data_IF_700116218623
#
_entry.id   IF_700116218623
#
_cell.length_a   1.000
_cell.length_b   1.000
_cell.length_c   1.000
_cell.angle_alpha   90.00
_cell.angle_beta   90.00
_cell.angle_gamma   90.00
#
_symmetry.space_group_name_H-M   'P 1'
#
loop_
_entity.id
_entity.type
_entity.pdbx_description
1 polymer ?
#
# COMPACT_ATOMS: atom_id res chain seq x y z
N UNK A 1 14.00 -77.89 64.71
CA UNK A 1 12.77 -76.60 64.57
C UNK A 1 13.32 -75.80 63.68
N UNK A 2 14.82 -74.99 63.61
CA UNK A 2 15.22 -74.07 63.35
C UNK A 2 15.25 -74.23 61.57
N UNK A 3 15.58 -74.98 61.14
CA UNK A 3 15.55 -75.28 60.20
C UNK A 3 14.31 -75.54 58.99
N UNK A 4 13.00 -76.50 59.64
CA UNK A 4 11.62 -76.21 59.42
C UNK A 4 11.38 -74.45 59.21
N UNK A 5 11.19 -73.57 60.11
CA UNK A 5 11.09 -72.31 60.75
C UNK A 5 11.41 -71.39 59.39
N UNK A 6 12.98 -71.64 59.02
CA UNK A 6 13.84 -71.39 57.99
C UNK A 6 12.92 -71.50 56.42
N UNK A 7 12.56 -72.95 56.61
CA UNK A 7 12.14 -73.47 55.37
C UNK A 7 11.04 -72.81 54.84
N UNK A 8 9.96 -72.75 55.70
CA UNK A 8 8.34 -72.08 55.97
C UNK A 8 8.84 -70.63 55.74
N UNK A 9 9.35 -69.62 56.32
CA UNK A 9 9.55 -68.85 55.72
C UNK A 9 9.94 -68.36 54.51
N UNK A 10 11.31 -68.78 53.75
CA UNK A 10 11.79 -68.76 52.90
C UNK A 10 10.62 -69.14 51.53
N UNK A 11 9.86 -69.73 52.01
CA UNK A 11 8.81 -70.30 50.92
C UNK A 11 7.44 -69.65 51.07
N UNK A 12 7.29 -68.85 51.84
CA UNK A 12 6.15 -68.09 52.16
C UNK A 12 6.93 -66.66 51.40
N UNK A 13 8.01 -65.96 51.96
CA UNK A 13 8.50 -64.74 50.88
C UNK A 13 8.84 -65.29 49.93
N UNK A 14 9.40 -66.16 49.02
CA UNK A 14 9.55 -66.77 47.11
C UNK A 14 7.67 -66.35 46.79
N UNK A 15 6.68 -67.05 47.63
CA UNK A 15 5.66 -66.96 47.56
C UNK A 15 4.51 -65.89 47.20
N UNK A 16 5.23 -64.79 47.92
CA UNK A 16 4.67 -63.15 48.04
C UNK A 16 5.86 -62.45 46.81
N UNK A 17 6.83 -62.69 46.71
CA UNK A 17 7.86 -61.80 45.84
C UNK A 17 7.33 -62.46 44.39
N UNK A 18 7.35 -63.72 43.97
CA UNK A 18 6.51 -63.66 42.81
C UNK A 18 5.95 -63.20 42.13
N UNK A 19 4.60 -62.51 42.14
CA UNK A 19 3.99 -61.74 41.65
C UNK A 19 4.17 -60.29 41.79
N UNK A 20 5.23 -59.72 42.54
CA UNK A 20 6.01 -58.72 42.29
C UNK A 20 7.01 -58.83 41.63
N UNK A 21 7.79 -60.06 41.51
CA UNK A 21 8.54 -59.97 40.33
C UNK A 21 8.02 -59.89 38.68
N UNK A 22 6.61 -60.08 38.59
CA UNK A 22 6.17 -60.41 37.20
C UNK A 22 5.52 -58.81 37.37
N UNK A 23 4.84 -58.53 38.08
CA UNK A 23 4.66 -56.71 38.29
C UNK A 23 5.69 -55.98 37.75
N UNK A 24 7.19 -56.57 38.26
CA UNK A 24 8.55 -55.55 37.93
C UNK A 24 8.94 -55.70 36.84
N UNK A 25 8.46 -57.07 35.98
CA UNK A 25 8.76 -57.56 34.15
C UNK A 25 7.82 -56.67 33.58
N UNK A 26 6.42 -56.85 33.69
CA UNK A 26 5.28 -56.12 33.29
C UNK A 26 5.34 -54.68 32.86
N UNK A 27 5.92 -53.93 34.32
CA UNK A 27 6.74 -51.97 34.21
C UNK A 27 7.74 -52.21 32.98
N UNK A 28 9.17 -53.20 33.17
CA UNK A 28 9.67 -52.84 32.67
C UNK A 28 10.05 -52.57 30.99
N UNK A 29 8.41 -53.97 30.43
CA UNK A 29 7.70 -54.05 29.31
C UNK A 29 7.10 -52.77 28.63
N UNK A 30 6.37 -52.45 29.62
CA UNK A 30 5.38 -51.06 29.23
C UNK A 30 6.34 -49.78 29.44
N UNK A 31 7.55 -49.80 30.71
CA UNK A 31 8.44 -48.29 30.14
C UNK A 31 9.23 -48.84 29.16
N UNK A 32 9.66 -50.35 28.88
CA UNK A 32 10.56 -50.05 27.60
C UNK A 32 9.38 -49.73 26.01
N UNK A 33 8.72 -49.81 25.83
CA UNK A 33 7.32 -49.56 24.66
C UNK A 33 7.22 -47.55 25.24
N UNK A 34 7.08 -47.63 26.52
CA UNK A 34 6.69 -46.10 26.56
C UNK A 34 8.02 -45.20 25.92
N UNK A 35 9.24 -45.49 26.78
CA UNK A 35 10.91 -44.75 26.07
C UNK A 35 10.32 -44.98 24.25
N UNK A 36 10.38 -46.14 23.65
CA UNK A 36 10.46 -46.21 22.02
C UNK A 36 9.64 -45.00 21.84
N UNK A 37 8.30 -44.96 22.27
CA UNK A 37 7.20 -44.14 21.92
C UNK A 37 7.38 -42.47 22.54
N UNK A 38 8.17 -42.33 23.37
CA UNK A 38 8.90 -41.05 23.33
C UNK A 38 10.08 -40.42 22.49
N UNK A 39 10.68 -41.54 22.03
CA UNK A 39 11.97 -41.14 20.92
C UNK A 39 10.96 -40.97 19.82
N UNK A 40 9.95 -41.98 19.15
CA UNK A 40 9.29 -41.41 18.20
C UNK A 40 8.83 -39.99 18.05
N UNK A 41 8.07 -39.96 18.91
CA UNK A 41 7.42 -38.24 19.41
C UNK A 41 8.63 -37.12 19.67
N UNK A 42 9.85 -37.19 20.15
CA UNK A 42 11.11 -35.97 19.96
C UNK A 42 11.26 -36.17 18.97
N UNK A 43 11.72 -37.31 17.88
CA UNK A 43 11.68 -36.94 16.21
C UNK A 43 10.78 -36.37 15.50
N UNK A 44 9.45 -36.87 15.96
CA UNK A 44 8.48 -35.61 14.87
C UNK A 44 9.00 -34.43 15.59
N UNK A 45 8.53 -34.33 16.86
CA UNK A 45 8.71 -33.13 17.21
C UNK A 45 10.37 -31.87 17.21
N UNK A 46 11.49 -32.55 16.77
CA UNK A 46 12.07 -32.08 16.13
C UNK A 46 12.39 -32.12 14.66
N UNK A 47 11.98 -32.86 13.56
CA UNK A 47 10.96 -32.29 12.78
C UNK A 47 10.21 -31.51 12.41
N UNK A 48 9.29 -31.29 13.12
CA UNK A 48 8.25 -30.16 13.21
C UNK A 48 9.03 -28.92 13.59
N UNK A 49 9.63 -28.84 14.43
CA UNK A 49 10.17 -27.78 14.72
C UNK A 49 11.29 -26.93 13.24
N UNK A 50 12.02 -28.05 12.69
CA UNK A 50 12.77 -27.61 11.82
C UNK A 50 11.73 -27.03 10.72
N UNK A 51 10.78 -27.25 10.27
CA UNK A 51 9.65 -26.99 8.92
C UNK A 51 8.83 -26.10 9.68
N UNK A 52 8.75 -25.76 10.91
CA UNK A 52 8.45 -24.69 11.45
C UNK A 52 9.06 -23.33 11.21
N UNK A 53 10.34 -23.35 11.63
CA UNK A 53 11.85 -22.74 11.47
C UNK A 53 11.79 -22.15 9.65
N UNK A 54 11.37 -23.06 9.00
CA UNK A 54 12.01 -23.16 7.87
C UNK A 54 10.81 -22.30 6.87
N UNK A 55 9.65 -22.68 7.68
CA UNK A 55 8.23 -21.80 7.21
C UNK A 55 7.79 -20.48 7.14
N UNK A 56 8.94 -20.43 8.66
CA UNK A 56 8.75 -18.58 9.19
C UNK A 56 9.89 -18.03 8.47
N UNK A 57 10.86 -18.52 7.62
CA UNK A 57 12.35 -17.94 7.04
C UNK A 57 11.49 -17.40 5.64
N UNK A 58 10.70 -18.44 4.89
CA UNK A 58 9.82 -18.37 3.75
C UNK A 58 8.95 -17.49 4.12
N UNK A 59 8.03 -17.47 4.70
CA UNK A 59 7.21 -16.36 4.89
C UNK A 59 7.82 -15.26 5.41
N UNK A 60 9.32 -14.68 5.82
CA UNK A 60 9.41 -13.27 5.85
C UNK A 60 9.98 -13.31 4.46
N UNK A 61 10.82 -13.89 3.75
CA UNK A 61 11.28 -14.15 2.34
C UNK A 61 10.09 -13.21 1.12
N UNK A 62 9.00 -14.31 1.40
CA UNK A 62 7.74 -14.14 0.98
C UNK A 62 7.04 -12.82 0.93
N UNK A 63 7.22 -11.96 2.19
CA UNK A 63 6.46 -10.42 2.31
C UNK A 63 7.36 -9.72 2.11
N UNK A 64 8.56 -9.66 2.05
CA UNK A 64 9.87 -8.41 1.09
C UNK A 64 9.46 -8.75 -0.55
N UNK A 65 9.50 -10.23 -0.81
CA UNK A 65 8.92 -9.84 -2.15
C UNK A 65 7.80 -9.46 -2.69
N UNK A 66 6.87 -9.51 -1.99
CA UNK A 66 5.85 -8.90 -2.49
C UNK A 66 5.39 -7.59 -2.09
N UNK A 67 6.10 -6.96 -0.87
CA UNK A 67 6.38 -5.30 -0.60
C UNK A 67 6.93 -4.65 -1.96
N UNK A 68 8.21 -5.99 -2.76
CA UNK A 68 8.87 -4.92 -3.89
C UNK A 68 7.85 -5.01 -5.09
N UNK A 69 7.37 -6.30 -5.41
CA UNK A 69 6.30 -6.27 -6.25
C UNK A 69 5.49 -5.38 -6.38
N UNK A 70 4.75 -4.77 -5.19
CA UNK A 70 4.06 -3.86 -5.10
C UNK A 70 4.43 -2.34 -5.44
N UNK A 71 5.34 -2.08 -4.86
CA UNK A 71 6.11 -0.85 -4.92
C UNK A 71 6.38 -0.74 -6.79
N UNK A 72 6.95 -2.04 -7.32
CA UNK A 72 6.84 -2.23 -8.75
C UNK A 72 5.49 -1.66 -9.49
N UNK A 73 4.73 -2.16 -9.23
CA UNK A 73 3.21 -2.44 -9.69
C UNK A 73 2.89 -0.73 -9.73
N UNK A 74 3.13 -0.14 -8.79
CA UNK A 74 2.82 0.75 -8.23
C UNK A 74 3.46 1.84 -9.26
N UNK A 75 5.25 1.82 -9.12
CA UNK A 75 5.42 2.88 -9.87
C UNK A 75 4.79 2.57 -11.66
N UNK A 76 5.12 1.00 -12.15
CA UNK A 76 4.59 1.13 -13.68
C UNK A 76 3.31 1.69 -13.74
N UNK A 77 2.02 1.72 -12.46
CA UNK A 77 0.66 2.12 -12.62
C UNK A 77 1.24 3.78 -12.54
N UNK A 78 1.79 4.46 -12.16
CA UNK A 78 2.14 6.07 -12.47
C UNK A 78 2.82 6.13 -13.84
N UNK A 79 3.67 5.47 -14.06
CA UNK A 79 3.99 5.34 -14.86
C UNK A 79 3.58 5.79 -16.12
N UNK A 80 2.47 4.77 -16.22
CA UNK A 80 0.94 5.06 -17.74
C UNK A 80 0.54 6.06 -18.06
N UNK A 81 0.51 6.73 -16.73
CA UNK A 81 -0.08 7.74 -16.27
C UNK A 81 0.72 8.92 -16.72
N UNK A 82 1.90 9.31 -17.16
CA UNK A 82 2.93 10.00 -16.87
C UNK A 82 2.75 10.92 -18.35
N UNK A 83 1.99 10.89 -19.04
CA UNK A 83 1.30 11.92 -20.30
C UNK A 83 0.19 12.68 -19.73
N UNK A 84 -0.82 12.24 -18.59
CA UNK A 84 -2.09 12.59 -18.27
C UNK A 84 -1.80 13.45 -17.59
N UNK A 85 -2.94 14.42 -17.79
CA UNK A 85 -3.48 15.43 -16.76
C UNK A 85 -5.41 15.45 -16.24
N UNK A 86 -5.31 15.56 -15.12
CA UNK A 86 -6.84 15.78 -14.28
C UNK A 86 -6.55 16.78 -14.22
N UNK A 87 -8.07 17.56 -15.30
CA UNK A 87 -9.17 18.85 -15.13
C UNK A 87 -10.02 18.09 -13.92
N UNK A 88 -10.06 19.14 -12.85
CA UNK A 88 -10.98 18.93 -11.74
C UNK A 88 -11.98 19.50 -11.62
N UNK A 89 -12.92 19.89 -11.05
CA UNK A 89 -13.89 20.44 -10.85
C UNK A 89 -14.94 21.65 -11.91
N UNK A 90 -14.44 21.00 -13.10
CA UNK A 90 -14.87 21.42 -14.08
C UNK A 90 -16.75 20.32 -14.63
N UNK A 91 -17.76 21.70 -14.83
CA UNK A 91 -19.22 21.22 -14.34
C UNK A 91 -19.11 20.49 -16.22
N UNK A 92 -20.37 19.73 -15.34
CA UNK A 92 -20.95 18.90 -16.55
C UNK A 92 -21.94 19.39 -17.04
N UNK A 93 -21.89 19.09 -18.75
CA UNK A 93 -23.38 19.75 -19.50
C UNK A 93 -23.29 18.10 -20.48
N UNK A 94 -24.69 18.18 -21.01
CA UNK A 94 -24.88 16.84 -21.31
C UNK A 94 -24.65 16.36 -22.81
N UNK A 95 -24.30 17.87 -23.68
CA UNK A 95 -23.69 17.91 -24.59
C UNK A 95 -22.08 18.13 -25.17
N UNK A 96 -21.49 18.20 -23.90
CA UNK A 96 -20.12 18.86 -24.05
C UNK A 96 -18.79 17.90 -25.15
N UNK A 97 -18.55 19.05 -25.20
CA UNK A 97 -16.96 18.30 -25.77
C UNK A 97 -15.85 18.74 -25.22
N UNK A 98 -15.62 17.68 -25.07
CA UNK A 98 -14.36 17.42 -23.49
C UNK A 98 -12.69 17.82 -24.47
N UNK A 99 -12.65 17.70 -25.91
CA UNK A 99 -11.66 18.10 -26.14
C UNK A 99 -11.51 19.89 -26.49
N UNK A 100 -12.56 20.45 -26.76
CA UNK A 100 -12.86 21.68 -26.80
C UNK A 100 -12.48 22.56 -25.65
N UNK A 101 -13.28 22.04 -24.39
CA UNK A 101 -12.75 22.30 -23.42
C UNK A 101 -11.33 22.19 -23.03
N UNK A 102 -10.18 21.33 -23.18
CA UNK A 102 -9.21 21.26 -22.90
C UNK A 102 -8.54 22.26 -23.82
N UNK A 103 -8.67 22.50 -25.42
CA UNK A 103 -8.54 23.53 -26.43
C UNK A 103 -8.61 24.51 -25.68
N UNK A 104 -9.59 25.16 -25.11
CA UNK A 104 -9.94 26.67 -24.74
C UNK A 104 -9.31 26.56 -23.16
N UNK A 105 -8.92 25.72 -22.21
CA UNK A 105 -8.15 26.04 -21.41
C UNK A 105 -6.52 26.47 -21.72
N UNK A 106 -6.40 25.55 -22.63
CA UNK A 106 -4.96 26.02 -22.99
C UNK A 106 -4.54 27.37 -23.72
N UNK A 107 -5.93 27.72 -24.70
CA UNK A 107 -5.66 29.19 -24.58
C UNK A 107 -5.79 30.17 -23.75
N UNK A 108 -6.51 30.10 -22.47
CA UNK A 108 -6.39 30.87 -21.53
C UNK A 108 -5.36 30.92 -20.70
N UNK A 109 -4.78 29.72 -20.78
CA UNK A 109 -3.51 29.45 -19.80
C UNK A 109 -2.21 30.09 -20.96
N UNK A 110 -2.33 30.67 -22.09
CA UNK A 110 -1.63 30.43 -22.76
C UNK A 110 -0.11 29.71 -23.21
N UNK A 111 -1.29 28.54 -23.45
CA UNK A 111 -0.32 27.32 -23.90
C UNK A 111 -0.45 26.83 -25.03
N UNK A 112 0.59 26.82 -26.00
CA UNK A 112 0.41 25.86 -27.11
C UNK A 112 0.10 24.36 -27.46
N UNK A 113 -1.38 23.97 -27.71
CA UNK A 113 -1.40 23.14 -27.27
C UNK A 113 -2.37 22.52 -28.73
N UNK A 114 -2.04 21.79 -29.97
CA UNK A 114 -2.66 21.32 -30.79
C UNK A 114 -4.41 19.88 -30.63
N UNK A 115 -4.78 19.78 -31.71
CA UNK A 115 -5.85 18.77 -31.08
C UNK A 115 -4.87 17.48 -31.46
N UNK A 116 -3.49 17.11 -32.25
CA UNK A 116 -2.45 16.26 -32.43
C UNK A 116 -1.83 15.84 -30.91
N UNK A 117 -1.82 17.11 -30.31
CA UNK A 117 -1.08 16.88 -28.98
C UNK A 117 -2.24 16.32 -27.66
N UNK A 118 -3.35 16.08 -27.93
CA UNK A 118 -4.55 15.46 -27.33
C UNK A 118 -4.36 14.05 -27.12
N UNK A 119 -4.27 12.78 -27.34
CA UNK A 119 -4.28 11.52 -28.03
C UNK A 119 -5.57 11.06 -27.50
N UNK A 120 -5.83 11.92 -26.13
CA UNK A 120 -7.58 10.50 -25.60
C UNK A 120 -7.98 11.62 -24.13
N UNK A 121 -9.01 12.29 -24.19
CA UNK A 121 -10.01 13.06 -23.67
C UNK A 121 -10.95 12.11 -23.01
N UNK A 122 -11.25 12.09 -21.84
CA UNK A 122 -12.74 11.77 -21.32
C UNK A 122 -12.97 12.23 -19.88
N UNK A 123 -14.50 12.05 -19.10
CA UNK A 123 -14.41 12.20 -18.18
C UNK A 123 -14.21 10.42 -17.47
N UNK A 124 -13.93 10.62 -16.03
CA UNK A 124 -14.18 9.46 -15.31
C UNK A 124 -15.04 8.99 -14.32
N UNK A 125 -15.20 8.34 -13.79
CA UNK A 125 -16.49 7.54 -12.78
C UNK A 125 -15.62 8.75 -11.59
N UNK A 126 -16.75 9.35 -10.74
CA UNK A 126 -16.25 8.96 -9.39
C UNK A 126 -16.11 8.22 -8.29
N UNK A 127 -14.90 8.15 -7.64
CA UNK A 127 -14.41 7.08 -6.43
C UNK A 127 -15.70 7.21 -5.61
N UNK A 128 -16.28 8.64 -5.42
CA UNK A 128 -17.84 8.69 -4.39
C UNK A 128 -18.79 8.80 -5.58
N UNK A 129 -19.67 8.14 -5.39
CA UNK A 129 -20.95 8.28 -5.88
C UNK A 129 -21.86 9.66 -5.72
N UNK A 130 -22.01 9.60 -4.49
CA UNK A 130 -22.50 10.76 -3.57
C UNK A 130 -21.82 11.88 -3.62
N UNK A 131 -20.81 12.18 -4.25
CA UNK A 131 -20.21 13.31 -3.82
C UNK A 131 -20.91 14.66 -5.04
N UNK A 132 -21.05 15.79 -4.80
CA UNK A 132 -21.37 16.62 -5.16
C UNK A 132 -19.98 17.20 -6.41
N UNK A 133 -19.19 16.62 -6.03
CA UNK A 133 -17.83 17.44 -7.14
C UNK A 133 -18.17 16.77 -8.85
N UNK A 134 -18.20 17.68 -9.68
CA UNK A 134 -18.31 16.84 -10.98
C UNK A 134 -17.10 16.03 -11.18
N UNK A 135 -17.57 14.58 -12.35
CA UNK A 135 -16.60 13.78 -12.47
C UNK A 135 -14.96 14.60 -13.07
N UNK A 136 -14.27 14.50 -12.77
CA UNK A 136 -12.82 14.75 -13.64
C UNK A 136 -13.06 14.45 -14.62
N UNK A 137 -12.08 15.16 -15.62
CA UNK A 137 -11.47 14.76 -17.14
C UNK A 137 -10.35 14.54 -17.00
N UNK A 138 -9.89 13.46 -17.71
CA UNK A 138 -8.64 12.42 -17.80
C UNK A 138 -8.27 12.92 -19.31
N UNK A 139 -7.27 13.90 -19.80
CA UNK A 139 -6.43 14.16 -20.87
C UNK A 139 -5.21 13.49 -21.14
N UNK A 140 -5.23 12.69 -21.32
CA UNK A 140 -3.51 12.06 -22.40
C UNK A 140 -2.77 13.11 -23.45
N UNK A 141 -1.77 13.23 -23.36
CA UNK A 141 -0.73 14.07 -23.68
C UNK A 141 -0.02 13.07 -24.68
N UNK A 142 0.45 13.96 -26.24
CA UNK A 142 1.24 13.13 -26.86
C UNK A 142 2.76 12.67 -26.14
N UNK A 143 3.22 13.94 -24.74
CA UNK A 143 4.55 13.55 -23.96
C UNK A 143 4.44 14.14 -22.48
N UNK A 144 4.93 13.58 -21.86
CA UNK A 144 5.16 14.09 -20.49
C UNK A 144 5.69 15.57 -20.57
N UNK A 145 6.56 16.15 -21.75
CA UNK A 145 6.47 17.60 -21.76
C UNK A 145 5.80 18.64 -21.75
N UNK A 146 4.72 17.72 -22.68
CA UNK A 146 3.38 18.68 -22.74
C UNK A 146 2.19 19.23 -21.52
N UNK A 147 2.77 18.12 -21.18
CA UNK A 147 1.88 17.74 -19.42
C UNK A 147 2.59 18.48 -18.60
N UNK A 148 3.81 18.97 -18.82
CA UNK A 148 4.87 19.54 -17.80
C UNK A 148 4.53 20.89 -18.43
N UNK A 149 4.12 21.44 -19.90
CA UNK A 149 4.17 22.36 -20.13
C UNK A 149 2.37 23.27 -20.31
N UNK A 150 1.69 22.28 -19.61
CA UNK A 150 0.15 22.75 -19.68
C UNK A 150 0.54 22.91 -18.07
N UNK A 151 0.71 22.27 -16.96
CA UNK A 151 0.74 22.31 -15.40
C UNK A 151 1.79 23.43 -15.34
N UNK A 152 2.94 23.93 -15.96
CA UNK A 152 3.82 25.29 -15.82
C UNK A 152 3.01 25.96 -16.21
N UNK A 153 2.49 26.25 -17.15
CA UNK A 153 1.76 27.66 -18.12
C UNK A 153 0.11 27.79 -16.85
N UNK A 154 -0.59 26.87 -16.44
CA UNK A 154 -1.49 26.83 -15.21
C UNK A 154 -0.93 27.33 -13.77
N UNK A 155 0.22 27.18 -14.02
CA UNK A 155 0.63 27.40 -12.36
C UNK A 155 0.87 29.04 -12.42
N UNK A 156 1.55 29.58 -14.05
CA UNK A 156 1.88 30.73 -14.00
C UNK A 156 1.02 31.91 -14.21
N UNK A 157 -0.05 31.47 -15.06
CA UNK A 157 -1.35 31.48 -15.12
C UNK A 157 -2.46 32.29 -13.39
N UNK A 158 -2.38 31.49 -12.81
CA UNK A 158 -2.90 31.43 -11.53
C UNK A 158 -1.82 32.63 -10.48
N UNK A 159 -0.39 32.33 -10.87
CA UNK A 159 0.54 33.48 -10.51
C UNK A 159 -0.26 34.72 -10.42
N UNK A 160 -0.28 35.17 -12.44
CA UNK A 160 -0.06 36.42 -12.71
C UNK A 160 -2.21 37.05 -11.98
N UNK A 161 -2.69 35.56 -11.92
CA UNK A 161 -4.29 36.49 -11.63
C UNK A 161 -4.78 35.71 -10.61
N UNK A 162 -3.97 36.15 -8.87
CA UNK A 162 -4.43 35.89 -7.81
C UNK A 162 -6.01 36.16 -7.34
N UNK A 163 -6.69 37.63 -8.17
CA UNK A 163 -7.71 37.44 -7.70
C UNK A 163 -9.06 36.83 -8.87
N UNK A 164 -8.13 36.19 -9.38
CA UNK A 164 -8.87 35.50 -10.57
C UNK A 164 -8.35 34.47 -11.01
N UNK A 165 -7.96 33.86 -10.54
CA UNK A 165 -7.54 32.34 -10.49
C UNK A 165 -8.63 31.06 -11.60
N UNK A 166 -8.34 30.27 -12.25
CA UNK A 166 -8.17 29.62 -13.39
C UNK A 166 -10.11 29.04 -13.01
N UNK A 167 -10.98 29.27 -13.26
CA UNK A 167 -11.94 29.16 -13.47
C UNK A 167 -13.18 28.49 -14.03
N UNK A 168 -14.16 28.24 -13.87
CA UNK A 168 -15.35 27.73 -14.92
C UNK A 168 -15.92 28.97 -15.88
N UNK A 169 -15.69 30.19 -15.66
CA UNK A 169 -16.18 30.96 -16.45
C UNK A 169 -14.82 31.41 -17.69
N UNK A 170 -13.51 31.52 -17.57
CA UNK A 170 -12.70 31.33 -18.19
C UNK A 170 -13.29 30.13 -19.69
N UNK A 171 -13.13 29.17 -19.13
CA UNK A 171 -13.55 28.17 -19.94
C UNK A 171 -14.99 28.20 -20.62
N UNK A 172 -15.47 29.17 -20.38
CA UNK A 172 -16.92 29.56 -21.33
C UNK A 172 -18.47 29.00 -20.45
N UNK A 173 -17.96 28.65 -19.21
CA UNK A 173 -19.53 28.07 -18.37
C UNK A 173 -19.86 29.63 -17.94
N UNK A 174 -21.21 29.77 -18.22
CA UNK A 174 -22.17 30.93 -17.54
C UNK A 174 -22.31 30.34 -16.46
N UNK A 175 -22.78 31.59 -15.12
CA UNK A 175 -23.50 31.28 -13.76
C UNK A 175 -22.11 31.35 -13.20
N UNK A 176 -22.16 31.34 -11.76
CA UNK A 176 -21.40 31.44 -10.84
C UNK A 176 -19.86 30.75 -10.92
N UNK A 177 -18.95 31.86 -10.28
CA UNK A 177 -17.89 31.12 -11.07
C UNK A 177 -17.10 29.93 -9.75
N UNK A 178 -16.94 28.87 -10.41
CA UNK A 178 -16.30 27.99 -9.54
C UNK A 178 -14.35 27.91 -9.91
N UNK A 179 -13.58 27.22 -9.09
CA UNK A 179 -12.38 27.15 -9.77
C UNK A 179 -12.52 25.81 -10.19
N UNK A 180 -11.24 26.01 -11.27
CA UNK A 180 -11.10 24.99 -11.85
C UNK A 180 -9.75 24.24 -11.44
N UNK A 181 -8.94 23.16 -11.25
CA UNK A 181 -7.81 22.59 -10.98
C UNK A 181 -6.94 22.01 -12.54
N UNK A 182 -5.83 22.30 -12.55
CA UNK A 182 -5.21 21.30 -13.16
C UNK A 182 -4.08 20.16 -12.56
N UNK A 183 -3.89 19.61 -12.73
CA UNK A 183 -3.17 18.36 -11.81
C UNK A 183 -2.36 17.44 -12.79
N UNK A 184 -1.61 16.65 -11.94
CA UNK A 184 -1.01 15.70 -12.47
C UNK A 184 -2.08 14.59 -12.14
N UNK A 185 -2.28 13.43 -13.24
CA UNK A 185 -2.95 12.22 -13.02
C UNK A 185 -2.18 11.61 -12.26
N UNK A 186 -2.38 11.27 -11.34
CA UNK A 186 -2.14 10.17 -9.91
C UNK A 186 -2.92 8.96 -9.97
N UNK A 187 -2.04 7.81 -10.01
CA UNK A 187 -2.93 6.36 -9.38
C UNK A 187 -3.68 6.69 -8.03
N UNK A 188 -4.41 6.05 -8.33
CA UNK A 188 -5.09 5.84 -6.78
C UNK A 188 -4.38 5.43 -5.73
N UNK A 189 -3.35 4.50 -5.92
CA UNK A 189 -2.34 4.61 -4.55
C UNK A 189 -1.44 5.69 -4.48
N UNK A 190 -0.88 6.99 -5.27
CA UNK A 190 -0.20 8.22 -5.05
C UNK A 190 -1.64 8.96 -5.07
N UNK A 191 -2.63 8.75 -5.21
CA UNK A 191 -4.03 9.65 -4.35
C UNK A 191 -4.06 9.82 -3.25
N UNK A 192 -4.27 8.57 -2.73
CA UNK A 192 -3.94 8.02 -1.56
C UNK A 192 -3.33 8.57 -0.13
N UNK A 193 -1.95 8.03 -1.31
CA UNK A 193 -0.67 8.66 -0.27
C UNK A 193 -0.21 10.03 0.01
N UNK A 194 -0.89 10.76 -1.05
CA UNK A 194 -1.42 11.93 -1.38
C UNK A 194 -2.05 12.60 -0.34
N UNK A 195 -3.06 12.13 -0.28
CA UNK A 195 -4.15 12.30 0.68
C UNK A 195 -3.53 12.55 2.22
N UNK A 196 -3.03 11.00 2.41
CA UNK A 196 -2.62 11.13 3.76
C UNK A 196 -0.84 11.91 4.04
N UNK A 197 -0.65 12.14 2.75
CA UNK A 197 0.78 13.19 3.15
C UNK A 197 0.02 14.18 3.58
N UNK A 198 -0.84 14.63 2.61
CA UNK A 198 -1.07 16.35 3.46
C UNK A 198 -2.17 16.61 4.58
N UNK A 199 -2.50 15.29 5.14
CA UNK A 199 -3.37 15.40 6.86
C UNK A 199 -1.96 15.20 7.88
N UNK A 200 -1.02 14.40 7.90
CA UNK A 200 0.36 14.30 8.33
C UNK A 200 0.90 15.50 8.34
N UNK A 201 0.85 15.73 7.21
CA UNK A 201 1.83 17.13 7.00
C UNK A 201 1.20 18.43 7.87
N UNK A 202 -0.08 18.60 7.95
CA UNK A 202 -0.64 19.05 8.38
C UNK A 202 -0.30 18.84 9.87
N UNK A 203 -0.63 18.12 10.73
CA UNK A 203 -0.64 17.64 11.71
C UNK A 203 0.89 17.66 12.42
N UNK A 204 2.23 18.03 11.50
CA UNK A 204 3.28 18.25 11.70
C UNK A 204 3.83 19.42 11.15
N UNK A 205 2.81 20.64 11.07
CA UNK A 205 3.07 22.09 10.63
C UNK A 205 4.40 21.75 9.56
N UNK A 206 4.48 21.52 8.39
CA UNK A 206 4.87 21.01 7.00
C UNK A 206 4.47 21.77 6.98
N UNK A 207 4.67 23.26 5.80
CA UNK A 207 4.75 24.56 5.15
C UNK A 207 4.26 23.83 3.82
N UNK A 208 4.78 22.83 3.43
CA UNK A 208 4.43 22.32 1.48
C UNK A 208 4.12 21.27 1.52
N UNK A 209 3.41 20.61 0.43
CA UNK A 209 3.21 19.31 0.32
C UNK A 209 2.90 19.34 -1.59
N UNK A 210 3.77 19.00 -2.01
CA UNK A 210 3.41 19.02 -3.93
C UNK A 210 3.75 17.86 -4.32
N UNK A 211 3.32 17.37 -5.55
CA UNK A 211 3.51 16.62 -6.47
C UNK A 211 4.32 16.88 -7.72
N UNK A 212 5.82 16.18 -8.01
CA UNK A 212 6.09 16.38 -9.28
C UNK A 212 6.82 15.29 -9.96
N UNK A 213 6.38 14.70 -11.24
CA UNK A 213 5.97 13.23 -11.66
C UNK A 213 5.87 12.15 -11.07
N UNK A 214 4.89 12.25 -10.67
CA UNK A 214 3.67 11.77 -9.95
C UNK A 214 4.33 11.12 -8.48
N UNK A 215 5.20 11.84 -8.42
CA UNK A 215 5.91 11.29 -6.79
C UNK A 215 5.74 12.67 -6.12
N UNK A 216 5.35 12.58 -4.59
CA UNK A 216 5.41 13.39 -2.95
C UNK A 216 6.34 14.00 -3.22
N UNK A 217 6.11 14.83 -2.67
CA UNK A 217 7.15 15.79 -2.16
C UNK A 217 6.37 16.29 -0.44
N UNK A 218 7.44 16.55 0.64
CA UNK A 218 7.36 17.30 1.65
C UNK A 218 8.25 18.27 2.05
N UNK A 219 8.27 19.47 2.61
CA UNK A 219 8.88 20.73 3.10
C UNK A 219 8.65 21.27 4.29
N UNK A 220 9.47 21.23 5.13
CA UNK A 220 8.85 21.50 6.47
C UNK A 220 8.95 23.13 6.90
N UNK A 221 9.61 23.94 6.44
CA UNK A 221 10.38 25.09 6.29
C UNK A 221 10.88 26.16 4.85
N UNK A 222 10.25 27.11 4.68
CA UNK A 222 11.52 27.45 3.51
C UNK A 222 13.10 27.47 4.06
N UNK A 223 14.32 27.14 2.67
CA UNK A 223 15.26 26.44 3.38
C UNK A 223 14.87 25.53 3.67
N UNK A 224 14.64 24.83 4.44
CA UNK A 224 14.42 22.99 4.70
C UNK A 224 15.06 22.12 3.86
N UNK A 225 15.84 21.06 3.76
CA UNK A 225 15.58 19.89 2.58
C UNK A 225 14.09 19.65 2.49
N UNK A 226 14.21 19.06 1.41
CA UNK A 226 12.58 18.18 0.84
C UNK A 226 12.59 16.56 1.26
N UNK A 227 11.48 16.27 1.64
CA UNK A 227 11.60 14.41 1.51
C UNK A 227 10.67 13.75 0.58
N UNK A 228 11.19 12.84 0.27
CA UNK A 228 10.21 12.34 -1.02
C UNK A 228 9.34 10.74 -0.14
N UNK A 229 7.98 11.11 -0.55
CA UNK A 229 7.02 10.24 0.46
C UNK A 229 6.85 9.16 -0.67
N UNK A 230 7.15 7.86 -0.63
CA UNK A 230 7.74 6.70 -1.70
C UNK A 230 6.07 6.30 -1.49
N UNK A 231 5.92 5.71 -0.26
CA UNK A 231 5.34 4.99 0.24
C UNK A 231 4.20 5.08 1.89
N UNK A 232 3.81 4.41 2.20
CA UNK A 232 2.94 4.71 3.00
C UNK A 232 3.48 4.30 4.65
N UNK A 233 5.15 3.69 4.51
CA UNK A 233 6.15 3.34 5.41
C UNK A 233 6.91 5.14 5.88
N UNK A 234 6.83 5.01 4.54
CA UNK A 234 7.51 6.88 4.25
C UNK A 234 7.38 8.09 4.75
N UNK A 235 5.82 7.36 5.64
CA UNK A 235 5.21 8.51 6.67
C UNK A 235 5.64 8.85 7.62
N UNK A 236 5.99 8.21 7.95
CA UNK A 236 7.29 8.14 9.64
C UNK A 236 8.06 9.20 9.52
N UNK A 237 8.45 9.42 8.04
CA UNK A 237 9.74 10.72 8.36
C UNK A 237 8.98 12.26 8.50
N UNK A 238 7.50 12.30 8.29
CA UNK A 238 7.44 13.49 8.67
C UNK A 238 6.79 13.67 10.05
N UNK A 239 7.86 14.77 11.17
CA UNK A 239 8.17 14.50 12.25
C UNK A 239 7.47 15.54 12.75
#
# INVERSE_FOLDING_TARGET
MSAKFNKTIITTISKELAPIKREIADIVESMSFMNKKFEDMMKAHELSREIITKLELENTDLKVTVEELNDRLANLEQQSRSNNIELQCVPENKKENVYNIVTQLARVVNCEIGERDILHCTRIAKVNPSSNRPRSIIVQLASPRMRDHILAATIKYNQANPQEKLNCSHLGYAGPKSPVFVAEHLSPANKALHAATRIKAREKNYKYVWVRNGRIFVRKTDGADYIQIRNKSSLSKIV
#
